data_IF_954152393199
#
_entry.id   IF_954152393199
#
_cell.length_a   1.000
_cell.length_b   1.000
_cell.length_c   1.000
_cell.angle_alpha   90.00
_cell.angle_beta   90.00
_cell.angle_gamma   90.00
#
_symmetry.space_group_name_H-M   'P 1'
#
loop_
_entity.id
_entity.type
_entity.pdbx_description
1 polymer ?
#
# COMPACT_ATOMS: atom_id res chain seq x y z
N UNK A 1 -15.12 19.59 21.09
CA UNK A 1 -14.61 19.63 19.60
C UNK A 1 -16.05 18.76 19.20
N UNK A 2 -16.91 19.60 17.95
CA UNK A 2 -17.68 18.76 17.39
C UNK A 2 -17.27 17.67 16.42
N UNK A 3 -17.24 17.09 16.18
CA UNK A 3 -16.77 15.99 15.01
C UNK A 3 -17.74 15.89 14.00
N UNK A 4 -17.41 16.86 12.87
CA UNK A 4 -18.99 16.13 11.86
C UNK A 4 -18.91 15.25 11.44
N UNK A 5 -20.44 14.67 11.52
CA UNK A 5 -20.82 13.48 10.57
C UNK A 5 -20.70 12.91 9.38
N UNK A 6 -19.83 14.08 8.54
CA UNK A 6 -19.47 13.85 7.01
C UNK A 6 -18.31 12.96 6.89
N UNK A 7 -17.19 12.51 7.88
CA UNK A 7 -16.34 11.60 7.24
C UNK A 7 -16.87 10.27 7.11
N UNK A 8 -17.81 9.92 7.70
CA UNK A 8 -18.70 8.48 7.73
C UNK A 8 -18.95 7.83 5.96
N UNK A 9 -18.98 8.90 4.97
CA UNK A 9 -19.20 8.59 3.81
C UNK A 9 -18.39 8.51 2.66
N UNK A 10 -16.99 8.92 2.88
CA UNK A 10 -16.03 8.58 2.36
C UNK A 10 -14.83 7.50 2.67
N UNK A 11 -14.89 6.83 4.04
CA UNK A 11 -14.14 6.11 4.55
C UNK A 11 -15.00 4.72 4.70
N UNK A 12 -14.54 3.81 3.82
CA UNK A 12 -14.92 2.21 4.60
C UNK A 12 -15.48 2.13 5.66
N UNK A 13 -16.19 1.00 5.65
CA UNK A 13 -16.74 1.13 7.11
C UNK A 13 -16.26 -0.34 7.90
N UNK A 14 -16.19 -0.89 8.33
CA UNK A 14 -15.29 -1.93 9.27
C UNK A 14 -14.03 -1.46 9.85
N UNK A 15 -12.91 -2.67 10.49
CA UNK A 15 -11.72 -2.91 10.76
C UNK A 15 -11.03 -1.96 9.90
N UNK A 16 -9.87 -1.54 10.25
CA UNK A 16 -8.75 -0.73 9.71
C UNK A 16 -8.20 -1.75 8.80
N UNK A 17 -7.85 -1.35 7.42
CA UNK A 17 -7.84 -2.49 6.27
C UNK A 17 -6.17 -2.17 6.05
N UNK A 18 -5.16 -2.81 5.97
CA UNK A 18 -3.90 -3.13 6.06
C UNK A 18 -3.55 -2.67 4.21
N UNK A 19 -4.36 -2.97 3.57
CA UNK A 19 -4.32 -2.62 2.30
C UNK A 19 -4.07 -1.16 1.86
N UNK A 20 -4.74 -0.29 2.57
CA UNK A 20 -5.22 1.26 2.24
C UNK A 20 -4.12 1.68 3.23
N UNK A 21 -3.27 2.93 2.68
CA UNK A 21 -2.74 4.16 3.66
C UNK A 21 -3.49 4.09 5.07
N UNK A 22 -1.99 4.70 5.80
CA UNK A 22 -2.51 4.73 6.71
C UNK A 22 -3.09 5.34 7.68
N UNK A 23 -3.12 6.83 6.94
CA UNK A 23 -4.33 7.92 6.79
C UNK A 23 -5.49 7.46 7.00
N UNK A 24 -6.09 6.21 6.11
CA UNK A 24 -7.21 5.75 5.83
C UNK A 24 -7.34 5.23 6.81
N UNK A 25 -6.83 4.39 7.33
CA UNK A 25 -6.90 3.06 8.12
C UNK A 25 -6.93 3.90 9.68
N UNK A 26 -6.42 5.45 9.74
CA UNK A 26 -6.60 6.04 11.60
C UNK A 26 -7.89 6.69 10.91
N UNK A 27 -8.56 7.10 9.98
CA UNK A 27 -9.40 7.36 9.98
C UNK A 27 -11.16 5.95 10.19
N UNK A 28 -10.81 5.13 9.45
CA UNK A 28 -11.24 4.17 10.02
C UNK A 28 -11.54 3.39 11.25
N UNK A 29 -10.41 3.38 12.39
CA UNK A 29 -10.17 3.50 13.55
C UNK A 29 -11.06 4.48 14.44
N UNK A 30 -11.40 5.69 13.58
CA UNK A 30 -11.88 6.46 14.60
C UNK A 30 -13.45 6.47 14.23
N UNK A 31 -13.86 6.19 12.96
CA UNK A 31 -15.14 5.36 12.69
C UNK A 31 -15.41 4.23 13.55
N UNK A 32 -14.66 3.57 13.89
CA UNK A 32 -15.12 1.97 14.85
C UNK A 32 -14.73 2.85 16.34
N UNK A 33 -14.33 3.97 16.61
CA UNK A 33 -14.34 4.13 17.94
C UNK A 33 -15.50 4.82 17.92
N UNK A 34 -16.39 5.87 17.40
CA UNK A 34 -17.34 6.21 17.02
C UNK A 34 -18.90 5.64 17.02
N UNK A 35 -18.57 4.37 16.32
CA UNK A 35 -19.84 3.29 16.56
C UNK A 35 -19.78 2.45 17.44
N UNK A 36 -18.61 2.25 18.23
CA UNK A 36 -18.99 2.04 19.26
C UNK A 36 -19.45 2.25 20.58
N UNK A 37 -19.10 3.78 20.74
CA UNK A 37 -19.46 5.03 21.83
C UNK A 37 -20.87 5.12 21.34
N UNK A 38 -21.69 4.83 19.96
CA UNK A 38 -22.85 5.29 19.68
C UNK A 38 -23.27 4.03 20.00
N UNK A 39 -23.47 2.84 20.12
CA UNK A 39 -24.06 1.96 20.41
C UNK A 39 -23.92 1.82 22.10
N UNK A 40 -22.91 2.16 22.92
CA UNK A 40 -22.93 2.32 24.64
C UNK A 40 -23.73 3.28 24.73
N UNK A 41 -23.95 4.39 24.13
CA UNK A 41 -24.95 5.57 24.70
C UNK A 41 -26.36 5.20 24.15
N UNK A 42 -26.85 3.96 23.39
CA UNK A 42 -27.88 3.58 23.06
C UNK A 42 -28.76 4.29 21.91
N UNK A 43 -27.94 4.42 20.76
CA UNK A 43 -27.92 5.08 19.98
C UNK A 43 -28.28 6.27 19.63
N UNK A 44 -28.34 7.15 20.61
CA UNK A 44 -28.42 8.38 20.84
C UNK A 44 -27.40 9.10 20.42
N UNK A 45 -28.05 9.93 18.95
CA UNK A 45 -26.74 11.15 18.47
C UNK A 45 -26.15 11.61 19.94
N UNK A 46 -25.00 12.14 19.54
CA UNK A 46 -24.08 13.19 20.86
C UNK A 46 -25.07 14.82 21.32
N UNK A 47 -25.89 14.99 19.96
CA UNK A 47 -26.49 16.37 20.44
C UNK A 47 -28.48 15.77 21.15
N UNK A 48 -28.06 14.91 21.24
CA UNK A 48 -29.67 14.72 22.06
C UNK A 48 -29.43 14.45 23.39
N UNK A 49 -28.28 14.59 24.03
CA UNK A 49 -28.24 14.22 25.30
C UNK A 49 -28.77 15.09 26.51
N UNK A 50 -29.83 14.86 27.05
CA UNK A 50 -30.27 15.47 28.10
C UNK A 50 -28.88 15.66 29.07
N UNK A 51 -28.62 17.14 28.94
CA UNK A 51 -28.10 17.19 30.55
C UNK A 51 -29.06 16.68 31.92
N UNK A 52 -28.53 16.07 32.52
CA UNK A 52 -29.59 15.68 33.56
C UNK A 52 -29.57 16.57 34.88
N UNK A 53 -30.38 17.73 34.92
CA UNK A 53 -30.59 18.54 35.53
C UNK A 53 -31.42 18.47 36.97
N UNK A 54 -30.97 17.83 37.83
CA UNK A 54 -31.78 17.61 38.92
C UNK A 54 -31.28 18.64 39.92
N UNK A 55 -32.21 19.71 40.81
CA UNK A 55 -31.38 20.45 41.40
C UNK A 55 -30.58 20.27 43.12
N UNK A 56 -29.90 20.57 43.08
CA UNK A 56 -29.44 20.93 44.97
C UNK A 56 -27.94 21.39 44.80
N UNK A 57 -27.96 22.79 44.63
CA UNK A 57 -27.21 23.97 44.98
C UNK A 57 -25.64 23.77 46.39
N UNK A 58 -24.75 23.91 45.80
CA UNK A 58 -24.20 24.86 46.67
C UNK A 58 -22.41 24.04 46.07
N UNK A 59 -21.61 25.40 46.19
CA UNK A 59 -20.15 25.89 45.52
C UNK A 59 -18.73 25.53 45.16
N UNK A 60 -18.55 25.56 44.00
CA UNK A 60 -17.22 26.54 43.86
C UNK A 60 -16.42 25.25 44.18
N UNK A 61 -15.70 25.33 42.91
CA UNK A 61 -14.00 24.81 42.54
C UNK A 61 -13.68 24.45 41.44
N UNK A 62 -13.08 25.75 40.62
CA UNK A 62 -12.84 24.96 39.74
C UNK A 62 -11.39 24.18 39.80
N UNK A 63 -11.47 23.17 39.08
CA UNK A 63 -11.00 22.07 38.92
C UNK A 63 -10.48 20.96 37.74
N UNK A 64 -9.61 20.72 37.47
CA UNK A 64 -8.94 19.89 36.47
C UNK A 64 -9.82 18.80 35.69
N UNK A 65 -10.44 18.82 34.67
CA UNK A 65 -10.83 17.21 34.60
C UNK A 65 -9.39 15.97 34.10
N UNK A 66 -9.29 16.11 34.92
CA UNK A 66 -8.51 14.45 34.82
C UNK A 66 -9.55 13.45 35.20
N UNK A 67 -9.64 12.87 33.57
CA UNK A 67 -10.60 11.34 34.11
C UNK A 67 -9.64 10.94 34.43
N UNK A 68 -10.14 10.34 35.97
CA UNK A 68 -9.28 9.22 36.11
C UNK A 68 -10.28 7.88 35.42
N UNK A 69 -8.90 6.90 35.42
CA UNK A 69 -9.32 5.99 34.54
C UNK A 69 -9.93 4.65 35.54
N UNK A 70 -10.93 5.08 36.90
CA UNK A 70 -11.35 4.65 37.92
C UNK A 70 -12.77 4.56 38.27
N UNK A 71 -13.40 5.12 37.35
CA UNK A 71 -14.84 5.10 37.33
C UNK A 71 -16.09 4.70 36.50
N UNK A 72 -15.45 3.73 36.35
CA UNK A 72 -16.21 2.63 35.47
C UNK A 72 -16.52 1.37 36.47
N UNK A 73 -16.80 1.21 37.34
CA UNK A 73 -18.14 0.63 37.89
C UNK A 73 -19.26 0.55 38.79
N UNK A 74 -20.40 1.51 38.20
CA UNK A 74 -21.91 1.87 39.56
C UNK A 74 -22.07 0.75 38.82
N UNK A 75 -22.38 -0.42 38.71
CA UNK A 75 -23.18 -1.75 38.88
C UNK A 75 -22.82 -2.11 40.14
N UNK A 76 -23.87 -1.71 41.07
CA UNK A 76 -24.11 -2.02 42.71
C UNK A 76 -23.85 -3.52 43.13
N UNK A 77 -22.69 -4.26 43.84
CA UNK A 77 -21.71 -4.85 44.16
C UNK A 77 -23.14 -6.13 44.93
N UNK A 78 -24.00 -6.31 44.44
CA UNK A 78 -24.93 -7.23 44.89
C UNK A 78 -25.70 -7.79 44.38
N UNK A 79 -25.02 -8.96 43.70
CA UNK A 79 -25.42 -10.24 43.23
C UNK A 79 -24.62 -11.04 42.75
N UNK A 80 -23.85 -11.92 43.03
CA UNK A 80 -23.39 -12.81 42.53
C UNK A 80 -23.75 -14.06 42.05
N UNK A 81 -24.85 -13.56 40.80
CA UNK A 81 -25.40 -14.55 39.96
C UNK A 81 -24.78 -16.34 39.95
N UNK A 82 -25.51 -16.76 40.81
CA UNK A 82 -24.16 -18.38 40.94
C UNK A 82 -25.27 -18.92 39.71
N UNK A 83 -24.79 -19.48 39.03
CA UNK A 83 -25.57 -19.83 37.74
C UNK A 83 -24.40 -19.04 36.48
N UNK A 84 -25.23 -20.18 35.43
CA UNK A 84 -24.51 -19.79 34.13
C UNK A 84 -25.25 -18.58 33.44
N UNK A 85 -24.21 -17.51 33.20
CA UNK A 85 -24.43 -16.27 32.47
C UNK A 85 -23.76 -16.32 31.16
N UNK A 86 -24.01 -15.22 30.53
CA UNK A 86 -23.39 -14.48 28.93
C UNK A 86 -23.88 -15.66 28.07
N UNK A 87 -24.58 -16.98 27.69
CA UNK A 87 -25.01 -17.71 26.66
C UNK A 87 -25.35 -17.02 25.62
N UNK A 88 -25.16 -17.40 24.24
CA UNK A 88 -25.53 -16.81 22.96
C UNK A 88 -26.53 -17.96 22.77
N UNK A 89 -26.14 -18.85 23.01
CA UNK A 89 -26.88 -20.60 21.97
C UNK A 89 -26.36 -21.85 22.63
N UNK A 90 -27.18 -22.85 21.88
CA UNK A 90 -26.56 -24.19 22.13
C UNK A 90 -25.63 -24.29 21.15
N UNK A 91 -24.54 -25.26 21.40
CA UNK A 91 -23.90 -25.54 20.47
C UNK A 91 -24.17 -27.04 19.87
N UNK A 92 -24.85 -27.27 19.39
CA UNK A 92 -25.96 -27.95 18.37
C UNK A 92 -26.68 -28.89 19.42
N UNK A 93 -26.26 -30.69 19.37
CA UNK A 93 -26.70 -31.54 20.65
C UNK A 93 -25.31 -31.56 21.44
N UNK A 94 -24.39 -30.93 21.60
CA UNK A 94 -22.84 -31.17 22.10
C UNK A 94 -23.45 -31.21 23.15
N UNK A 95 -23.07 -32.13 24.74
CA UNK A 95 -22.79 -32.55 25.68
C UNK A 95 -21.34 -32.15 26.37
N UNK A 96 -21.79 -31.49 27.36
CA UNK A 96 -20.02 -31.71 28.11
C UNK A 96 -19.44 -33.07 28.51
N UNK A 97 -17.65 -32.54 28.35
CA UNK A 97 -16.98 -34.25 28.49
C UNK A 97 -17.16 -34.82 29.70
N UNK A 98 -17.52 -34.42 31.02
CA UNK A 98 -16.95 -34.63 32.48
C UNK A 98 -19.17 -34.59 32.73
N UNK A 99 -20.03 -34.14 32.16
CA UNK A 99 -21.59 -34.01 32.32
C UNK A 99 -22.18 -33.89 31.31
N UNK A 100 -23.70 -34.43 31.67
CA UNK A 100 -24.77 -35.06 30.40
C UNK A 100 -25.16 -33.32 30.21
N UNK A 101 -24.96 -32.04 30.71
CA UNK A 101 -25.29 -31.11 30.17
C UNK A 101 -24.94 -30.47 28.91
N UNK A 102 -25.83 -30.09 28.65
CA UNK A 102 -25.30 -29.19 27.09
C UNK A 102 -24.35 -27.93 26.57
N UNK A 103 -23.36 -28.31 26.28
CA UNK A 103 -22.65 -27.35 25.89
C UNK A 103 -23.33 -26.15 25.07
N UNK A 104 -22.59 -24.97 26.15
CA UNK A 104 -23.59 -23.46 24.96
C UNK A 104 -22.26 -23.13 24.75
N UNK A 105 -22.36 -21.79 23.45
CA UNK A 105 -21.87 -21.20 22.95
C UNK A 105 -21.75 -19.78 23.87
N UNK A 106 -20.64 -19.26 24.51
CA UNK A 106 -20.62 -17.91 25.02
C UNK A 106 -20.42 -16.82 24.11
N UNK A 107 -21.38 -15.69 25.05
CA UNK A 107 -21.18 -14.08 24.13
C UNK A 107 -19.76 -14.03 24.59
N UNK A 108 -18.83 -13.89 23.89
CA UNK A 108 -17.72 -12.88 23.55
C UNK A 108 -17.42 -11.36 23.31
N UNK A 109 -16.11 -10.98 23.84
CA UNK A 109 -16.14 -9.66 23.28
C UNK A 109 -15.57 -9.58 22.10
N UNK A 110 -16.12 -8.58 21.35
CA UNK A 110 -15.29 -7.69 19.66
C UNK A 110 -13.83 -7.82 19.83
N UNK A 111 -13.28 -8.43 18.45
CA UNK A 111 -11.56 -8.38 18.33
C UNK A 111 -11.34 -7.16 18.95
N UNK A 112 -10.18 -7.14 18.70
CA UNK A 112 -9.75 -5.29 18.55
C UNK A 112 -9.23 -4.93 17.59
N UNK A 113 -9.94 -3.93 16.70
CA UNK A 113 -9.36 -3.62 15.46
C UNK A 113 -8.20 -2.73 15.65
N UNK A 114 -6.78 -3.52 14.73
CA UNK A 114 -5.58 -2.46 14.89
C UNK A 114 -5.51 -1.55 13.48
N UNK A 115 -4.91 -0.59 13.64
CA UNK A 115 -4.03 -0.04 12.66
C UNK A 115 -2.44 -0.38 12.30
N UNK A 116 -2.19 -0.63 11.02
CA UNK A 116 -0.84 -1.17 10.40
C UNK A 116 -0.04 -0.86 11.35
N UNK A 117 0.15 0.43 12.18
CA UNK A 117 1.57 0.96 12.98
C UNK A 117 1.43 0.77 14.12
N UNK A 118 0.48 -0.01 14.81
CA UNK A 118 0.17 -1.00 16.06
C UNK A 118 0.37 -2.48 15.78
N UNK A 119 0.09 -2.85 14.89
CA UNK A 119 -0.02 -4.06 14.32
C UNK A 119 2.03 -3.83 14.28
N UNK A 120 3.02 -3.14 13.90
CA UNK A 120 4.32 -2.86 13.77
C UNK A 120 4.69 -3.03 15.20
N UNK A 121 4.19 -1.50 15.65
CA UNK A 121 4.55 -1.74 17.30
C UNK A 121 4.70 -2.67 18.62
N UNK A 122 3.26 -3.45 18.30
CA UNK A 122 2.89 -4.75 18.90
C UNK A 122 3.64 -5.98 18.71
N UNK A 123 4.32 -5.91 17.03
CA UNK A 123 5.26 -6.59 16.57
C UNK A 123 7.12 -6.07 17.52
N UNK A 124 7.28 -5.23 17.44
CA UNK A 124 8.81 -4.37 18.12
C UNK A 124 8.84 -4.74 19.32
N UNK A 125 7.35 -4.73 20.32
CA UNK A 125 7.48 -4.56 21.53
C UNK A 125 8.10 -6.03 21.89
N UNK A 126 6.93 -7.03 21.40
CA UNK A 126 6.91 -8.58 21.20
C UNK A 126 8.61 -9.19 21.16
N UNK A 127 9.06 -8.63 19.73
CA UNK A 127 10.66 -8.76 20.06
C UNK A 127 11.45 -8.32 20.65
N UNK A 128 11.56 -6.82 21.49
CA UNK A 128 12.26 -6.66 22.56
C UNK A 128 12.06 -7.40 23.67
N UNK A 129 11.07 -7.94 23.96
CA UNK A 129 10.42 -8.49 25.62
C UNK A 129 11.00 -10.03 25.26
N UNK A 130 11.02 -11.01 24.07
CA UNK A 130 11.39 -11.77 24.41
C UNK A 130 10.32 -12.85 24.34
N UNK A 131 10.46 -14.28 23.94
CA UNK A 131 9.71 -15.51 24.49
C UNK A 131 9.38 -15.63 25.88
N UNK A 132 9.04 -15.62 26.27
CA UNK A 132 8.51 -16.25 27.90
C UNK A 132 8.37 -15.04 28.98
N UNK A 133 8.58 -13.52 28.23
CA UNK A 133 8.44 -12.63 29.53
C UNK A 133 6.90 -12.98 29.63
N UNK A 134 6.25 -12.21 30.87
CA UNK A 134 4.90 -12.04 31.12
C UNK A 134 3.69 -11.37 30.48
N UNK A 135 4.83 -10.06 30.17
CA UNK A 135 4.23 -9.17 29.52
C UNK A 135 3.88 -9.27 27.97
N UNK A 136 4.83 -10.32 27.56
CA UNK A 136 4.62 -10.97 26.22
C UNK A 136 3.64 -11.90 26.07
N UNK A 137 3.57 -12.75 26.96
CA UNK A 137 2.63 -13.71 27.43
C UNK A 137 1.07 -12.71 27.61
N UNK A 138 1.28 -11.94 28.48
CA UNK A 138 -0.27 -11.22 28.70
C UNK A 138 -0.70 -10.62 27.19
N UNK A 139 0.38 -10.05 26.45
CA UNK A 139 0.02 -9.15 25.18
C UNK A 139 -0.89 -10.36 24.12
N UNK A 140 -0.44 -11.68 24.31
CA UNK A 140 -0.43 -12.44 23.00
C UNK A 140 -1.55 -13.22 23.60
N UNK A 141 -2.45 -13.39 24.77
CA UNK A 141 -3.14 -14.06 25.55
C UNK A 141 -4.44 -13.45 26.27
N UNK A 142 -3.75 -11.78 26.07
CA UNK A 142 -5.72 -11.10 26.03
C UNK A 142 -6.90 -11.38 26.17
N UNK A 143 -7.05 -11.74 24.55
CA UNK A 143 -8.29 -12.14 23.91
C UNK A 143 -8.69 -13.31 24.23
N UNK A 144 -7.92 -14.23 24.48
CA UNK A 144 -7.89 -15.96 25.00
C UNK A 144 -8.32 -15.82 26.35
N UNK A 145 -8.29 -15.03 27.30
CA UNK A 145 -8.26 -14.95 28.31
C UNK A 145 -9.79 -14.81 28.43
N UNK A 146 -10.25 -13.59 28.00
CA UNK A 146 -11.53 -13.20 27.98
C UNK A 146 -12.78 -14.10 27.32
N UNK A 147 -12.58 -14.94 26.75
CA UNK A 147 -12.72 -15.73 25.70
C UNK A 147 -13.13 -17.31 26.44
N UNK A 148 -12.58 -17.59 27.48
CA UNK A 148 -11.97 -18.49 28.41
C UNK A 148 -12.91 -18.18 29.37
N UNK A 149 -12.69 -16.72 30.53
CA UNK A 149 -13.50 -16.43 30.93
C UNK A 149 -15.13 -16.03 30.98
N UNK A 150 -15.43 -15.47 29.52
CA UNK A 150 -16.72 -16.13 28.91
C UNK A 150 -17.38 -17.35 28.92
N UNK A 151 -16.55 -18.33 28.33
CA UNK A 151 -16.80 -19.56 28.35
C UNK A 151 -17.27 -20.27 29.77
N UNK A 152 -16.27 -20.10 30.46
CA UNK A 152 -16.15 -20.49 32.30
C UNK A 152 -17.74 -20.01 32.76
N UNK A 153 -18.35 -18.82 32.66
CA UNK A 153 -19.16 -18.02 32.84
C UNK A 153 -20.33 -18.73 32.16
N UNK A 154 -20.40 -18.95 30.74
CA UNK A 154 -21.43 -20.14 30.21
C UNK A 154 -21.80 -20.91 30.41
N UNK A 155 -20.66 -21.75 30.51
CA UNK A 155 -20.66 -23.58 31.27
C UNK A 155 -19.86 -23.37 32.24
N UNK A 156 -20.78 -23.72 33.34
CA UNK A 156 -20.00 -23.46 35.08
C UNK A 156 -19.34 -25.37 35.28
N UNK A 157 -19.56 -26.09 34.68
CA UNK A 157 -19.41 -27.83 34.97
C UNK A 157 -18.22 -27.74 33.73
N UNK A 158 -17.97 -26.92 33.00
CA UNK A 158 -16.89 -27.05 31.40
C UNK A 158 -15.34 -26.92 31.85
N UNK A 159 -15.14 -27.93 31.39
CA UNK A 159 -13.64 -27.87 31.16
C UNK A 159 -13.15 -27.65 30.47
N UNK A 160 -11.52 -27.92 30.14
CA UNK A 160 -10.12 -27.07 29.02
C UNK A 160 -10.45 -27.97 27.82
N UNK A 161 -11.05 -28.98 27.98
CA UNK A 161 -11.52 -29.80 26.49
C UNK A 161 -12.57 -29.16 25.75
N UNK A 162 -13.53 -28.79 27.14
CA UNK A 162 -15.37 -28.32 26.57
C UNK A 162 -14.76 -27.12 25.92
N UNK A 163 -13.73 -26.16 26.59
CA UNK A 163 -13.50 -24.69 25.93
C UNK A 163 -12.99 -25.64 23.74
N UNK A 164 -11.95 -26.30 24.63
CA UNK A 164 -10.92 -26.47 23.15
C UNK A 164 -12.22 -27.07 21.71
N UNK A 165 -13.30 -27.95 22.15
CA UNK A 165 -14.24 -28.73 21.39
C UNK A 165 -14.83 -27.17 20.63
N UNK A 166 -15.29 -26.14 21.56
CA UNK A 166 -15.91 -24.92 21.13
C UNK A 166 -14.65 -24.20 19.94
N UNK A 167 -13.42 -23.81 20.73
CA UNK A 167 -12.43 -22.53 20.39
C UNK A 167 -11.78 -22.96 19.13
N UNK A 168 -11.06 -24.16 19.24
CA UNK A 168 -10.10 -24.60 18.50
C UNK A 168 -10.62 -26.30 18.17
N UNK A 169 -11.33 -26.63 17.50
CA UNK A 169 -12.01 -28.12 17.46
C UNK A 169 -10.93 -28.87 16.71
N UNK A 170 -10.02 -28.46 15.77
CA UNK A 170 -8.79 -28.77 15.23
C UNK A 170 -7.58 -29.66 16.65
N UNK A 171 -7.42 -28.90 17.72
CA UNK A 171 -7.08 -29.38 18.90
C UNK A 171 -7.68 -30.60 19.71
N UNK A 172 -8.81 -30.88 19.54
CA UNK A 172 -9.45 -32.24 19.70
C UNK A 172 -9.67 -33.47 18.85
N UNK A 173 -8.77 -34.07 19.36
CA UNK A 173 -8.00 -35.80 18.51
C UNK A 173 -9.84 -36.54 19.01
N UNK A 174 -10.43 -37.28 18.27
CA UNK A 174 -11.66 -37.97 18.73
C UNK A 174 -10.85 -39.48 18.46
N UNK A 175 -10.93 -40.37 19.91
CA UNK A 175 -10.75 -41.71 19.63
C UNK A 175 -11.38 -42.76 18.92
N UNK A 176 -11.01 -43.67 18.62
CA UNK A 176 -11.92 -44.69 17.36
C UNK A 176 -12.07 -45.83 18.18
N UNK A 177 -12.69 -46.28 17.70
CA UNK A 177 -14.34 -46.27 17.00
C UNK A 177 -14.80 -45.41 17.86
N UNK A 178 -15.60 -43.83 16.87
CA UNK A 178 -16.17 -43.56 17.18
C UNK A 178 -17.61 -44.04 17.64
N UNK A 179 -17.83 -43.37 19.00
CA UNK A 179 -19.22 -44.68 19.25
C UNK A 179 -20.29 -43.70 18.98
N UNK A 180 -20.98 -45.08 18.51
CA UNK A 180 -21.95 -44.54 17.87
C UNK A 180 -23.39 -43.94 18.90
N UNK A 181 -23.03 -44.49 19.89
CA UNK A 181 -23.82 -43.83 21.06
C UNK A 181 -23.88 -42.30 21.67
N UNK A 182 -22.57 -41.98 21.29
CA UNK A 182 -22.19 -40.33 21.03
C UNK A 182 -21.51 -40.25 20.27
N UNK A 183 -21.85 -39.44 18.88
CA UNK A 183 -21.90 -39.23 17.88
C UNK A 183 -21.14 -37.79 17.79
N UNK A 184 -20.94 -37.05 18.90
CA UNK A 184 -20.63 -35.74 18.97
C UNK A 184 -19.33 -35.35 20.02
N UNK A 185 -18.89 -36.69 19.97
CA UNK A 185 -17.04 -36.76 20.19
C UNK A 185 -16.64 -36.83 21.71
N UNK A 186 -17.09 -36.73 22.99
CA UNK A 186 -17.17 -36.39 23.81
C UNK A 186 -15.99 -37.67 24.24
N UNK A 187 -15.29 -38.82 23.86
CA UNK A 187 -14.52 -39.43 23.88
C UNK A 187 -13.42 -39.23 22.98
N UNK A 188 -12.17 -38.35 23.52
CA UNK A 188 -11.37 -37.89 22.88
C UNK A 188 -10.00 -37.32 23.34
N UNK A 189 -9.23 -36.70 23.09
CA UNK A 189 -8.21 -36.13 23.84
C UNK A 189 -7.16 -34.78 23.21
N UNK A 190 -7.07 -34.33 24.10
CA UNK A 190 -6.19 -32.86 23.47
C UNK A 190 -5.24 -33.45 22.42
N UNK A 191 -4.98 -32.32 21.41
CA UNK A 191 -4.07 -32.76 20.20
C UNK A 191 -2.20 -32.57 21.44
N UNK A 192 -1.45 -33.38 20.31
CA UNK A 192 -0.01 -33.02 21.19
C UNK A 192 0.68 -32.14 21.75
N UNK A 193 -0.05 -31.01 20.80
CA UNK A 193 0.74 -29.91 21.01
C UNK A 193 -0.33 -29.23 21.92
N UNK A 194 -0.48 -29.29 22.55
CA UNK A 194 -2.10 -28.76 23.85
C UNK A 194 -1.40 -29.49 25.12
N UNK A 195 -0.60 -30.59 25.02
CA UNK A 195 0.04 -31.14 26.41
C UNK A 195 1.41 -30.66 26.44
N UNK A 196 1.66 -29.95 25.37
CA UNK A 196 3.11 -29.72 25.75
C UNK A 196 3.32 -29.24 26.73
N UNK A 197 4.40 -29.45 28.28
CA UNK A 197 4.65 -28.72 29.08
C UNK A 197 4.68 -27.16 29.17
N UNK A 198 4.42 -26.68 29.75
CA UNK A 198 4.20 -25.29 29.78
C UNK A 198 3.26 -24.52 29.69
N UNK A 199 2.72 -25.03 28.66
CA UNK A 199 1.57 -24.71 27.50
C UNK A 199 0.43 -23.56 28.04
N UNK A 200 0.67 -22.35 27.05
CA UNK A 200 0.06 -21.28 28.04
C UNK A 200 -0.96 -21.18 27.85
N UNK A 201 -2.06 -22.47 26.95
CA UNK A 201 -3.14 -22.30 26.86
C UNK A 201 -4.25 -22.60 28.67
N UNK A 202 -3.34 -23.30 29.31
CA UNK A 202 -3.73 -24.23 30.13
C UNK A 202 -3.37 -23.65 31.48
N UNK A 203 -1.80 -22.53 30.93
CA UNK A 203 -2.22 -21.47 32.39
C UNK A 203 -2.64 -20.59 32.38
N UNK A 204 -3.29 -20.11 31.47
CA UNK A 204 -4.58 -19.05 30.94
C UNK A 204 -5.85 -19.73 31.51
N UNK A 205 -6.19 -20.88 30.90
CA UNK A 205 -7.43 -21.83 31.30
C UNK A 205 -7.19 -21.42 33.19
N UNK A 206 -6.08 -21.73 33.59
CA UNK A 206 -6.47 -21.78 35.12
C UNK A 206 -6.19 -20.74 35.54
N UNK A 207 -5.79 -19.68 34.97
CA UNK A 207 -6.24 -18.36 35.76
C UNK A 207 -7.46 -17.79 36.01
N UNK A 208 -8.16 -18.11 34.55
CA UNK A 208 -9.37 -17.38 33.86
C UNK A 208 -10.70 -17.94 35.08
N UNK A 209 -11.34 -16.70 35.25
CA UNK A 209 -12.48 -16.71 36.28
C UNK A 209 -13.44 -16.95 35.07
N UNK A 210 -15.42 -17.26 35.89
CA UNK A 210 -16.52 -17.13 35.33
C UNK A 210 -16.93 -16.24 35.34
N UNK A 211 -16.45 -14.65 34.63
CA UNK A 211 -16.63 -13.89 34.11
C UNK A 211 -17.87 -13.88 32.56
N UNK A 212 -18.91 -13.19 32.52
CA UNK A 212 -19.83 -12.93 31.57
C UNK A 212 -18.59 -11.67 30.64
N UNK A 213 -18.78 -11.93 29.28
CA UNK A 213 -18.35 -10.60 28.50
C UNK A 213 -18.45 -9.40 28.75
N UNK A 214 -19.91 -8.62 29.48
CA UNK A 214 -20.16 -7.91 29.81
C UNK A 214 -19.97 -7.31 31.47
N UNK A 215 -19.37 -7.92 32.07
CA UNK A 215 -18.53 -8.16 33.47
C UNK A 215 -16.83 -7.98 32.91
N UNK A 216 -16.04 -8.11 32.20
CA UNK A 216 -15.33 -8.44 32.20
C UNK A 216 -14.77 -6.82 31.73
N UNK A 217 -12.90 -6.50 31.68
CA UNK A 217 -12.32 -5.41 31.15
C UNK A 217 -12.72 -5.59 29.99
N UNK A 218 -12.52 -4.70 29.32
CA UNK A 218 -12.61 -3.97 27.68
C UNK A 218 -11.38 -4.34 27.17
N UNK A 219 -11.70 -5.35 26.19
CA UNK A 219 -10.07 -5.26 25.43
C UNK A 219 -9.94 -3.75 24.30
N UNK A 220 -10.99 -3.29 24.33
CA UNK A 220 -10.73 -2.05 23.38
C UNK A 220 -11.93 -0.94 23.58
N UNK A 221 -10.64 0.11 24.17
CA UNK A 221 -11.40 1.46 25.11
C UNK A 221 -11.24 2.59 23.20
N UNK A 222 -12.33 2.83 23.37
CA UNK A 222 -13.02 3.49 21.97
C UNK A 222 -12.60 4.75 22.34
N UNK A 223 -12.36 5.52 23.55
CA UNK A 223 -12.82 6.76 23.84
C UNK A 223 -10.62 6.58 24.07
N UNK A 224 -10.03 6.16 24.24
CA UNK A 224 -8.54 6.06 24.37
C UNK A 224 -7.63 5.99 22.68
N UNK A 225 -8.34 5.16 22.10
CA UNK A 225 -8.23 4.69 20.70
C UNK A 225 -8.62 6.06 19.86
N UNK A 226 -9.49 6.59 19.97
CA UNK A 226 -9.81 7.56 19.78
C UNK A 226 -9.01 9.04 19.49
N UNK A 227 -8.33 8.88 20.87
CA UNK A 227 -7.73 10.38 21.57
C UNK A 227 -6.05 9.81 20.48
N UNK A 228 -5.81 8.62 20.59
CA UNK A 228 -4.81 8.16 20.28
C UNK A 228 -4.35 8.77 18.73
N UNK A 229 -5.69 8.53 17.65
CA UNK A 229 -5.62 8.67 16.62
C UNK A 229 -5.73 10.15 16.60
N UNK A 230 -6.74 11.11 17.09
CA UNK A 230 -6.28 12.72 17.14
C UNK A 230 -5.19 13.29 17.46
N UNK A 231 -4.68 12.65 18.41
CA UNK A 231 -3.39 12.87 18.71
C UNK A 231 -1.99 12.66 17.47
N UNK A 232 -2.29 12.00 17.14
CA UNK A 232 -1.42 11.57 16.03
C UNK A 232 -1.78 12.40 14.56
N UNK A 233 -3.06 13.09 14.28
CA UNK A 233 -3.44 13.83 13.07
C UNK A 233 -2.91 15.25 13.85
N UNK A 234 -3.45 15.43 14.96
CA UNK A 234 -3.14 16.91 15.52
C UNK A 234 -1.40 17.28 15.86
N UNK A 235 0.07 16.31 16.19
CA UNK A 235 1.12 16.41 15.97
C UNK A 235 2.02 16.31 14.56
N UNK A 236 0.65 16.22 13.80
CA UNK A 236 1.41 16.12 12.32
C UNK A 236 1.31 17.68 11.55
N UNK A 237 1.96 18.30 10.97
CA UNK A 237 1.62 19.47 9.73
C UNK A 237 1.01 18.77 8.53
N UNK A 238 0.13 19.58 7.80
CA UNK A 238 -0.29 19.16 6.41
C UNK A 238 0.55 18.43 5.36
N UNK A 239 1.61 18.89 5.67
CA UNK A 239 2.54 18.02 5.00
C UNK A 239 2.69 16.70 4.84
N UNK A 240 3.13 16.55 6.47
CA UNK A 240 3.37 14.99 6.78
C UNK A 240 2.07 14.34 6.41
N UNK A 241 1.22 14.70 6.45
CA UNK A 241 -0.54 13.84 6.78
C UNK A 241 -0.55 13.84 4.97
N UNK A 242 -0.26 14.81 4.25
CA UNK A 242 -0.64 14.74 2.59
C UNK A 242 0.34 13.44 2.32
N UNK A 243 1.81 13.06 2.55
CA UNK A 243 3.19 12.27 2.75
C UNK A 243 2.68 10.48 2.75
N UNK A 244 1.57 10.71 4.15
CA UNK A 244 0.72 9.18 4.34
C UNK A 244 0.09 8.85 3.08
N UNK A 245 -0.11 9.27 2.34
CA UNK A 245 -1.06 9.21 0.67
C UNK A 245 -0.18 8.66 -0.87
N UNK A 246 1.10 9.28 -0.51
CA UNK A 246 2.01 9.77 -1.65
C UNK A 246 2.15 8.10 -1.86
N UNK A 247 2.31 6.97 -1.71
CA UNK A 247 2.46 5.71 -1.99
C UNK A 247 0.54 5.40 -3.21
N UNK A 248 0.06 5.71 -2.52
CA UNK A 248 -1.42 5.81 -3.25
C UNK A 248 -1.35 6.51 -4.19
N UNK A 249 -0.79 7.64 -4.62
CA UNK A 249 -1.21 8.69 -5.55
C UNK A 249 0.01 8.03 -6.45
N UNK A 250 1.04 7.91 -6.56
CA UNK A 250 1.92 6.72 -7.43
C UNK A 250 1.38 5.91 -7.96
N UNK A 251 0.73 4.97 -7.18
CA UNK A 251 -0.08 3.53 -7.44
C UNK A 251 -0.81 4.01 -8.70
N UNK A 252 -2.05 4.94 -8.00
CA UNK A 252 -2.93 5.65 -9.04
C UNK A 252 -2.43 5.95 -10.46
N UNK A 253 -1.04 7.49 -10.15
CA UNK A 253 -0.09 7.50 -11.60
C UNK A 253 -0.15 6.82 -12.31
N UNK A 254 0.87 5.51 -11.97
CA UNK A 254 1.11 4.31 -13.07
C UNK A 254 0.05 3.35 -13.45
N UNK A 255 -0.92 3.24 -12.61
CA UNK A 255 -2.11 2.81 -13.36
C UNK A 255 -2.76 3.70 -14.32
N UNK A 256 -3.23 5.42 -14.12
CA UNK A 256 -3.23 6.33 -15.01
C UNK A 256 -2.67 6.36 -16.73
N UNK A 257 -1.27 6.11 -15.54
CA UNK A 257 -0.14 5.95 -17.27
C UNK A 257 -0.10 5.08 -18.15
N UNK A 258 -0.25 3.87 -17.32
CA UNK A 258 -0.70 2.48 -17.87
C UNK A 258 -1.68 2.28 -18.80
N UNK A 259 -3.05 2.88 -18.25
CA UNK A 259 -4.44 2.86 -18.98
C UNK A 259 -4.42 4.21 -20.52
N UNK A 260 -3.76 4.98 -19.88
CA UNK A 260 -3.45 5.94 -21.48
C UNK A 260 -2.56 5.64 -21.97
N UNK A 261 -1.39 5.35 -21.62
CA UNK A 261 -0.42 5.40 -23.07
C UNK A 261 -0.92 3.41 -23.34
N UNK A 262 -1.45 2.65 -22.98
CA UNK A 262 -1.67 1.15 -23.58
C UNK A 262 -1.91 1.28 -25.34
N UNK A 263 -2.67 2.34 -26.00
CA UNK A 263 -2.54 2.44 -27.54
C UNK A 263 -1.02 2.58 -27.97
N UNK A 264 -0.32 2.91 -27.26
CA UNK A 264 0.76 3.27 -27.76
C UNK A 264 1.89 2.31 -27.70
N UNK A 265 1.60 1.38 -26.45
CA UNK A 265 2.55 0.13 -26.18
C UNK A 265 3.20 -0.74 -26.78
N UNK A 266 2.66 -1.35 -28.07
CA UNK A 266 3.47 -1.59 -29.47
C UNK A 266 4.68 -0.90 -29.73
N UNK A 267 4.79 0.42 -29.88
CA UNK A 267 5.89 1.03 -30.38
C UNK A 267 7.03 2.02 -29.26
N UNK A 268 5.88 1.86 -28.07
CA UNK A 268 6.89 2.34 -27.18
C UNK A 268 8.06 1.10 -26.45
N UNK A 269 9.55 1.74 -26.24
CA UNK A 269 10.61 0.65 -25.93
C UNK A 269 10.05 0.33 -24.94
N UNK A 270 10.84 -1.23 -24.47
CA UNK A 270 10.38 -1.35 -22.70
C UNK A 270 9.08 -1.25 -22.31
N UNK A 271 7.92 -1.10 -23.06
CA UNK A 271 7.06 -0.21 -21.68
C UNK A 271 6.85 -1.74 -21.02
N UNK A 272 6.53 -2.77 -21.63
CA UNK A 272 6.04 -3.81 -20.16
C UNK A 272 6.87 -3.75 -18.87
N UNK A 273 8.46 -3.70 -20.11
CA UNK A 273 9.27 -3.78 -18.41
C UNK A 273 9.55 -2.48 -17.73
N UNK A 274 8.40 -1.28 -18.19
CA UNK A 274 9.07 -0.14 -17.21
C UNK A 274 7.68 0.03 -16.34
N UNK A 275 6.32 -0.47 -17.11
CA UNK A 275 5.65 -0.40 -16.01
C UNK A 275 5.64 -1.22 -14.83
N UNK A 276 6.51 -2.59 -15.20
CA UNK A 276 6.53 -3.39 -13.95
C UNK A 276 7.68 -3.18 -13.09
N UNK A 277 8.73 -2.13 -13.30
CA UNK A 277 9.51 -1.55 -12.94
C UNK A 277 8.96 -0.34 -11.79
N UNK A 278 7.90 -0.04 -12.22
CA UNK A 278 7.33 1.40 -11.71
C UNK A 278 6.41 0.56 -10.70
N UNK A 279 5.30 -0.10 -11.05
CA UNK A 279 4.88 -0.88 -10.16
C UNK A 279 5.54 -1.43 -9.08
N UNK A 280 6.89 -2.14 -9.34
CA UNK A 280 7.32 -3.06 -8.43
C UNK A 280 8.11 -1.78 -7.40
N UNK A 281 8.14 -0.32 -7.87
CA UNK A 281 8.85 0.82 -7.19
C UNK A 281 7.41 0.97 -5.88
N UNK A 282 6.68 1.13 -6.81
CA UNK A 282 5.25 1.66 -5.81
C UNK A 282 5.26 0.70 -4.86
N UNK A 283 5.10 -0.45 -4.67
CA UNK A 283 5.03 -1.70 -3.91
C UNK A 283 6.19 -1.57 -2.56
N UNK A 284 7.37 -1.09 -3.43
CA UNK A 284 8.63 -1.07 -2.27
C UNK A 284 7.85 0.29 -1.25
N UNK A 285 8.05 1.30 -2.09
CA UNK A 285 7.01 2.81 -1.47
C UNK A 285 6.24 2.64 -0.79
N UNK A 286 5.24 1.50 -0.76
CA UNK A 286 4.26 1.27 0.36
C UNK A 286 4.37 0.67 1.70
N UNK A 287 5.69 -0.34 1.12
CA UNK A 287 6.18 -1.68 2.23
C UNK A 287 7.12 -1.22 3.22
N UNK A 288 7.99 -0.28 2.79
CA UNK A 288 9.10 0.26 3.53
C UNK A 288 8.79 1.46 4.44
N UNK A 289 9.14 1.10 6.13
CA UNK A 289 9.01 2.14 7.03
C UNK A 289 9.97 3.38 6.94
N UNK A 290 9.47 4.09 6.23
CA UNK A 290 10.59 5.19 5.91
C UNK A 290 10.19 6.46 7.38
N UNK A 291 8.61 6.67 7.78
CA UNK A 291 9.01 7.41 9.06
C UNK A 291 9.14 6.88 10.30
N UNK A 292 10.08 6.24 10.24
CA UNK A 292 10.61 5.50 11.96
C UNK A 292 11.74 5.63 12.35
N UNK A 293 11.27 7.76 12.55
CA UNK A 293 12.54 7.93 13.09
C UNK A 293 12.87 7.50 14.20
N UNK A 294 12.43 6.93 14.88
CA UNK A 294 12.45 5.88 16.31
C UNK A 294 13.42 5.02 16.79
N UNK A 295 13.98 4.32 15.55
CA UNK A 295 14.98 3.54 15.74
C UNK A 295 16.20 4.34 16.12
N UNK A 296 16.61 3.62 17.60
CA UNK A 296 18.10 3.68 18.19
C UNK A 296 19.09 3.09 17.51
N UNK A 297 18.59 2.53 15.86
CA UNK A 297 19.91 1.68 15.37
C UNK A 297 20.95 2.87 15.23
N UNK A 298 22.32 2.08 16.09
CA UNK A 298 23.24 2.79 16.20
C UNK A 298 24.51 2.60 14.11
N UNK A 299 23.26 3.68 13.31
CA UNK A 299 24.03 3.76 12.30
C UNK A 299 23.89 4.94 11.81
N UNK A 300 24.47 5.79 11.03
CA UNK A 300 24.94 6.90 10.60
C UNK A 300 23.92 7.22 9.00
N UNK A 301 22.74 7.50 9.27
CA UNK A 301 22.26 8.03 7.99
C UNK A 301 20.76 8.87 8.17
N UNK A 302 20.13 10.02 7.62
CA UNK A 302 18.82 10.16 7.60
C UNK A 302 18.41 9.60 6.11
N UNK A 303 17.41 8.69 7.04
CA UNK A 303 16.44 7.79 6.19
C UNK A 303 15.43 8.47 5.37
N UNK A 304 14.82 9.53 5.75
CA UNK A 304 14.16 10.85 4.99
C UNK A 304 14.48 11.14 3.71
N UNK A 305 15.59 11.25 3.99
CA UNK A 305 16.55 11.74 2.32
C UNK A 305 16.42 10.59 0.98
N UNK A 306 16.29 9.33 1.80
CA UNK A 306 15.76 8.07 1.05
C UNK A 306 14.55 8.01 0.78
N UNK A 307 13.56 8.41 0.83
CA UNK A 307 12.24 8.23 0.75
C UNK A 307 12.07 9.27 -0.63
N UNK A 308 12.32 10.09 -0.12
CA UNK A 308 12.30 11.55 -1.15
C UNK A 308 12.80 11.39 -2.13
N UNK A 309 13.67 10.64 -2.27
CA UNK A 309 15.08 9.86 -3.58
C UNK A 309 14.13 8.91 -4.62
N UNK A 310 14.21 8.18 -3.91
CA UNK A 310 12.99 7.44 -4.11
C UNK A 310 11.47 7.48 -5.25
N UNK A 311 10.96 8.46 -4.08
CA UNK A 311 9.69 9.31 -4.97
C UNK A 311 10.34 10.32 -6.23
N UNK A 312 11.18 10.79 -6.16
CA UNK A 312 12.26 11.70 -7.40
C UNK A 312 12.43 10.94 -8.30
N UNK A 313 12.48 9.36 -7.57
CA UNK A 313 13.12 8.64 -9.00
C UNK A 313 12.21 8.06 -9.94
N UNK A 314 11.32 7.49 -9.27
CA UNK A 314 9.79 7.12 -9.82
C UNK A 314 8.87 8.17 -10.20
N UNK A 315 8.73 9.53 -10.19
CA UNK A 315 8.33 10.55 -10.64
C UNK A 315 9.17 10.81 -11.95
N UNK A 316 10.34 10.94 -11.85
CA UNK A 316 11.05 11.09 -12.83
C UNK A 316 10.86 10.16 -14.25
N UNK A 317 11.09 8.82 -13.55
CA UNK A 317 10.94 7.69 -15.05
C UNK A 317 9.37 8.00 -15.33
N UNK A 318 8.35 8.44 -14.40
CA UNK A 318 7.06 8.28 -15.17
C UNK A 318 6.82 9.30 -16.12
N UNK A 319 7.52 10.55 -15.68
CA UNK A 319 7.85 11.78 -16.59
C UNK A 319 8.39 11.04 -17.68
N UNK A 320 9.29 10.95 -18.13
CA UNK A 320 9.99 9.68 -19.10
C UNK A 320 8.86 9.12 -20.07
N UNK A 321 8.57 8.27 -19.42
CA UNK A 321 7.56 7.42 -20.06
C UNK A 321 6.62 8.25 -20.83
N UNK A 322 5.55 9.26 -19.83
CA UNK A 322 4.89 9.97 -20.73
C UNK A 322 5.37 10.95 -21.50
N UNK A 323 6.45 11.29 -21.50
CA UNK A 323 7.18 11.72 -22.93
C UNK A 323 7.01 10.99 -24.02
N UNK A 324 7.88 9.78 -23.65
CA UNK A 324 7.58 9.04 -24.57
C UNK A 324 6.61 8.70 -25.40
N UNK A 325 5.59 8.41 -24.57
CA UNK A 325 4.21 8.29 -25.00
C UNK A 325 3.51 9.62 -26.20
N UNK A 326 3.94 10.54 -25.66
CA UNK A 326 3.31 11.71 -26.43
C UNK A 326 4.69 12.07 -27.48
N UNK A 327 5.46 11.68 -27.32
CA UNK A 327 6.47 11.47 -28.92
C UNK A 327 6.22 10.61 -29.46
N UNK A 328 5.56 9.42 -29.53
CA UNK A 328 5.32 8.38 -30.31
C UNK A 328 3.64 8.67 -30.53
N UNK A 329 2.98 9.30 -30.09
CA UNK A 329 1.54 9.82 -30.18
C UNK A 329 1.84 11.10 -31.78
N UNK A 330 2.84 11.76 -31.26
CA UNK A 330 2.89 13.27 -32.07
C UNK A 330 3.58 12.65 -33.43
N UNK A 331 4.60 11.37 -33.49
CA UNK A 331 4.93 10.65 -34.92
C UNK A 331 3.87 10.02 -35.47
N UNK A 332 3.48 9.07 -34.94
CA UNK A 332 1.53 8.80 -35.47
C UNK A 332 0.89 10.05 -36.57
N UNK A 333 0.92 10.93 -35.56
CA UNK A 333 -0.19 12.05 -36.05
C UNK A 333 0.73 12.73 -37.12
N UNK A 334 1.61 12.95 -37.14
CA UNK A 334 2.80 13.69 -38.35
C UNK A 334 2.96 12.88 -39.46
N UNK A 335 3.19 11.79 -39.41
CA UNK A 335 3.59 10.47 -40.42
C UNK A 335 1.88 10.21 -41.22
N UNK A 336 1.11 10.03 -39.93
CA UNK A 336 0.57 8.60 -40.72
C UNK A 336 -1.03 9.79 -40.30
N UNK A 337 -2.06 9.57 -41.31
CA UNK A 337 -3.46 10.27 -41.79
C UNK A 337 -4.25 9.39 -41.28
N UNK A 338 -3.80 8.37 -41.23
CA UNK A 338 -5.25 7.46 -40.05
C UNK A 338 -4.93 7.27 -38.50
N UNK A 339 -6.16 7.40 -38.29
CA UNK A 339 -5.99 7.45 -36.39
C UNK A 339 -5.76 6.00 -35.86
N UNK A 340 -5.42 5.57 -34.89
CA UNK A 340 -4.71 4.43 -34.46
C UNK A 340 -5.66 3.77 -33.89
N UNK A 341 -5.73 2.47 -34.88
CA UNK A 341 -6.46 1.36 -34.24
C UNK A 341 -6.89 0.33 -35.43
N UNK A 342 -7.16 1.23 -36.69
CA UNK A 342 -7.22 0.96 -38.24
C UNK A 342 -6.20 0.92 -38.96
N UNK A 343 -5.99 -0.02 -39.04
CA UNK A 343 -4.71 -0.89 -40.08
C UNK A 343 -3.18 -0.21 -39.69
N UNK A 344 -2.66 0.35 -38.59
CA UNK A 344 -1.12 0.23 -38.70
C UNK A 344 -0.64 -0.90 -39.15
N UNK A 345 0.21 -0.66 -40.39
CA UNK A 345 0.94 -1.72 -40.93
C UNK A 345 1.90 -1.91 -39.70
N UNK A 346 2.76 -3.42 -39.49
CA UNK A 346 3.92 -3.13 -39.00
C UNK A 346 5.27 -2.62 -39.38
N UNK A 347 5.07 -1.75 -40.29
CA UNK A 347 5.97 -1.30 -41.04
C UNK A 347 5.99 0.09 -40.05
N UNK A 348 5.07 0.59 -40.45
CA UNK A 348 4.55 2.33 -39.29
C UNK A 348 5.10 1.81 -38.30
N UNK A 349 4.93 0.73 -37.41
CA UNK A 349 5.38 0.50 -36.01
C UNK A 349 6.85 0.30 -35.76
N UNK A 350 7.24 -0.43 -36.88
CA UNK A 350 9.09 -0.52 -36.54
C UNK A 350 9.35 0.78 -37.14
N UNK A 351 8.89 1.88 -38.10
CA UNK A 351 9.41 3.09 -38.06
C UNK A 351 9.04 3.83 -37.08
N UNK A 352 8.49 3.92 -35.89
CA UNK A 352 8.29 4.71 -34.75
C UNK A 352 8.90 4.08 -33.89
N UNK A 353 8.74 2.99 -33.84
CA UNK A 353 9.88 2.53 -33.04
C UNK A 353 11.29 2.97 -32.97
N UNK A 354 11.56 2.67 -34.55
CA UNK A 354 13.26 3.02 -35.05
C UNK A 354 13.13 4.62 -34.40
N UNK A 355 12.25 5.53 -35.01
CA UNK A 355 12.27 7.47 -34.39
C UNK A 355 12.50 7.46 -32.94
N UNK A 356 12.19 6.59 -32.34
CA UNK A 356 11.84 7.07 -31.00
C UNK A 356 13.26 5.98 -30.16
N UNK A 357 14.28 5.41 -30.47
CA UNK A 357 15.41 4.44 -30.44
C UNK A 357 16.66 4.95 -30.59
N UNK A 358 16.59 5.61 -32.50
CA UNK A 358 17.46 5.81 -33.03
C UNK A 358 17.79 6.65 -33.54
N UNK A 359 19.07 7.52 -33.57
CA UNK A 359 19.16 9.03 -34.10
C UNK A 359 19.32 8.90 -36.12
N UNK A 360 19.00 7.25 -36.50
CA UNK A 360 19.01 7.01 -37.83
C UNK A 360 18.26 5.86 -37.57
N UNK A 361 17.03 6.17 -38.63
CA UNK A 361 16.15 5.03 -39.23
C UNK A 361 15.70 4.93 -40.69
N UNK A 362 15.89 3.73 -40.90
CA UNK A 362 15.57 3.20 -42.87
C UNK A 362 13.94 3.21 -43.04
N UNK A 363 14.06 4.06 -43.47
CA UNK A 363 12.39 4.58 -44.34
C UNK A 363 11.84 3.17 -44.74
N UNK A 364 11.01 2.69 -44.21
CA UNK A 364 10.17 1.64 -45.42
C UNK A 364 9.54 1.73 -46.33
N UNK A 365 10.27 1.44 -47.33
CA UNK A 365 9.41 1.84 -48.76
C UNK A 365 10.36 2.73 -49.85
N UNK A 366 11.36 3.45 -49.11
CA UNK A 366 12.13 4.25 -49.70
C UNK A 366 11.82 5.49 -49.91
N UNK A 367 12.55 6.42 -50.74
CA UNK A 367 12.39 7.48 -50.75
C UNK A 367 10.97 8.05 -51.47
N UNK A 368 10.76 7.50 -52.23
CA UNK A 368 9.43 7.12 -52.81
C UNK A 368 8.05 6.73 -52.10
N UNK A 369 8.11 7.24 -51.08
CA UNK A 369 6.87 6.31 -49.86
C UNK A 369 6.07 7.86 -49.78
N UNK A 370 4.95 7.82 -49.36
CA UNK A 370 4.34 8.87 -48.74
C UNK A 370 4.81 9.23 -47.40
N UNK A 371 5.24 8.77 -46.46
CA UNK A 371 5.91 8.93 -45.42
C UNK A 371 6.83 9.57 -45.29
N UNK A 372 8.01 9.45 -47.04
CA UNK A 372 8.82 10.30 -47.27
C UNK A 372 8.54 11.57 -47.27
N UNK A 373 7.58 11.71 -48.43
CA UNK A 373 7.05 13.07 -48.86
C UNK A 373 6.51 14.25 -47.81
N UNK A 374 6.15 13.16 -46.79
CA UNK A 374 5.40 13.78 -45.65
C UNK A 374 6.71 14.62 -44.80
N UNK A 375 7.12 13.89 -44.52
CA UNK A 375 8.62 13.87 -43.62
C UNK A 375 9.60 14.65 -44.30
N UNK A 376 9.57 14.77 -45.80
CA UNK A 376 10.20 16.26 -46.32
C UNK A 376 9.71 17.62 -46.16
N UNK A 377 7.90 17.45 -45.97
CA UNK A 377 7.20 18.34 -45.89
C UNK A 377 7.67 19.38 -44.48
N UNK A 378 7.56 18.30 -43.75
CA UNK A 378 7.66 18.52 -42.14
C UNK A 378 9.03 19.24 -42.02
N UNK A 379 10.08 18.73 -42.96
CA UNK A 379 11.43 19.43 -42.79
C UNK A 379 11.10 20.64 -43.33
N UNK A 380 10.89 21.10 -44.36
CA UNK A 380 10.21 22.18 -45.22
C UNK A 380 9.62 23.38 -44.04
N UNK A 381 8.97 22.90 -43.75
CA UNK A 381 7.73 23.79 -42.40
C UNK A 381 9.29 24.20 -41.17
N UNK A 382 10.17 22.98 -40.71
CA UNK A 382 10.82 23.36 -39.90
C UNK A 382 11.62 24.32 -39.96
N UNK A 383 12.36 24.21 -41.32
CA UNK A 383 13.34 24.83 -42.07
C UNK A 383 12.38 26.55 -42.25
N UNK A 384 11.27 26.60 -42.08
CA UNK A 384 10.47 28.43 -42.84
C UNK A 384 9.93 28.99 -41.00
N UNK A 385 9.92 27.83 -40.04
CA UNK A 385 9.80 28.12 -38.63
C UNK A 385 10.50 29.32 -37.94
N UNK A 386 11.58 29.62 -38.04
CA UNK A 386 12.90 30.22 -37.52
C UNK A 386 12.78 31.71 -38.59
N UNK A 387 12.32 31.64 -40.35
CA UNK A 387 12.03 32.68 -40.30
C UNK A 387 10.80 33.30 -40.90
N UNK A 388 9.65 32.59 -39.80
CA UNK A 388 8.19 33.58 -39.45
C UNK A 388 7.99 34.48 -38.76
N UNK A 389 9.34 35.23 -38.12
CA UNK A 389 9.51 36.42 -37.38
C UNK A 389 9.99 37.53 -38.20
N UNK A 390 9.86 37.39 -39.54
CA UNK A 390 10.41 38.60 -40.54
C UNK A 390 9.32 38.01 -41.76
N UNK A 391 8.19 38.26 -41.79
CA UNK A 391 7.82 38.35 -43.69
C UNK A 391 8.62 39.34 -44.60
N UNK A 392 8.81 38.37 -45.54
CA UNK A 392 8.97 38.68 -46.64
C UNK A 392 8.91 37.92 -47.59
N UNK A 393 7.69 37.57 -48.79
CA UNK A 393 7.37 36.96 -49.92
C UNK A 393 8.31 37.08 -51.00
N UNK A 394 9.51 36.09 -51.45
CA UNK A 394 9.62 36.39 -52.50
C UNK A 394 9.32 35.56 -53.44
N UNK A 395 8.40 35.45 -54.59
CA UNK A 395 8.52 34.49 -55.95
C UNK A 395 9.88 34.93 -56.55
N UNK A 396 11.08 33.76 -56.76
CA UNK A 396 11.97 33.39 -57.44
C UNK A 396 12.51 32.40 -57.09
N UNK A 397 13.16 31.62 -58.68
CA UNK A 397 13.60 30.38 -58.48
C UNK A 397 14.39 29.69 -57.31
N UNK A 398 13.66 28.50 -57.13
CA UNK A 398 14.91 28.25 -55.75
C UNK A 398 16.21 27.44 -55.81
N UNK A 399 16.88 27.66 -56.42
CA UNK A 399 18.29 27.89 -56.16
C UNK A 399 18.91 28.68 -55.17
N UNK A 400 19.62 27.77 -54.40
CA UNK A 400 20.36 28.14 -52.91
C UNK A 400 21.67 29.25 -53.43
N UNK A 401 22.27 30.33 -52.85
CA UNK A 401 23.39 30.75 -53.41
C UNK A 401 24.63 29.58 -53.44
N UNK A 402 26.16 29.91 -54.31
CA UNK A 402 27.11 28.59 -54.21
C UNK A 402 26.80 28.74 -52.85
N UNK A 403 27.71 27.22 -52.20
CA UNK A 403 27.78 27.16 -51.21
C UNK A 403 29.02 27.68 -50.36
N UNK A 404 29.41 28.78 -49.83
CA UNK A 404 30.57 29.33 -49.38
C UNK A 404 31.85 28.02 -49.08
N UNK A 405 31.23 27.03 -48.08
CA UNK A 405 31.94 26.34 -47.40
C UNK A 405 31.23 24.59 -47.50
N UNK A 406 32.16 23.74 -48.25
CA UNK A 406 31.32 22.32 -48.44
C UNK A 406 31.97 21.47 -47.56
N UNK A 407 30.91 20.87 -46.73
CA UNK A 407 31.62 19.94 -45.65
C UNK A 407 31.47 18.14 -46.17
N UNK A 408 32.16 17.62 -46.41
CA UNK A 408 32.03 16.16 -46.35
C UNK A 408 32.26 15.76 -44.63
N UNK A 409 31.28 15.11 -44.25
CA UNK A 409 31.59 13.44 -43.06
C UNK A 409 32.08 12.49 -43.65
N UNK A 410 33.00 11.94 -43.41
CA UNK A 410 33.10 10.70 -43.45
C UNK A 410 33.29 9.79 -42.05
N UNK A 411 32.33 8.93 -41.77
CA UNK A 411 31.98 8.37 -40.21
C UNK A 411 32.30 6.52 -40.95
N UNK A 412 32.95 6.46 -39.81
CA UNK A 412 33.61 4.59 -39.78
C UNK A 412 32.89 4.19 -38.57
N UNK A 413 32.23 3.71 -38.06
CA UNK A 413 32.18 2.77 -37.28
C UNK A 413 31.92 1.01 -37.19
N UNK A 414 32.94 0.17 -37.21
CA UNK A 414 32.83 -0.92 -37.15
C UNK A 414 33.14 -1.78 -36.01
N UNK A 415 32.75 -3.34 -36.18
CA UNK A 415 33.22 -3.97 -35.15
C UNK A 415 34.73 -4.17 -34.73
N UNK A 416 35.03 -4.02 -33.48
CA UNK A 416 36.74 -4.25 -33.73
C UNK A 416 36.94 -5.69 -33.49
N UNK A 417 37.70 -6.43 -33.79
CA UNK A 417 38.28 -7.64 -34.01
C UNK A 417 38.11 -8.12 -32.60
N UNK A 418 38.47 -7.13 -31.44
CA UNK A 418 38.24 -7.49 -29.93
C UNK A 418 36.75 -7.15 -29.53
N UNK A 419 36.04 -7.94 -28.83
CA UNK A 419 34.47 -7.64 -28.76
C UNK A 419 34.28 -6.44 -27.99
N UNK A 420 33.33 -5.50 -29.06
CA UNK A 420 32.97 -3.97 -28.27
C UNK A 420 32.53 -3.32 -29.58
N UNK A 421 31.71 -2.46 -29.10
CA UNK A 421 31.55 -1.45 -30.30
C UNK A 421 32.58 -0.95 -30.45
N UNK A 422 32.84 -0.82 -31.78
CA UNK A 422 34.06 0.82 -32.25
C UNK A 422 33.94 1.93 -32.10
N UNK A 423 35.08 2.63 -31.24
CA UNK A 423 34.64 4.17 -31.09
C UNK A 423 34.49 4.58 -32.17
N UNK A 424 33.59 5.87 -32.45
CA UNK A 424 32.83 6.57 -33.85
C UNK A 424 34.70 6.89 -34.27
N UNK A 425 35.04 6.44 -35.42
CA UNK A 425 36.16 7.53 -36.13
C UNK A 425 35.48 8.05 -36.97
N UNK A 426 36.05 9.56 -37.76
CA UNK A 426 35.63 10.60 -38.29
C UNK A 426 36.61 11.20 -39.11
N UNK A 427 36.52 11.33 -40.51
CA UNK A 427 37.25 12.37 -41.07
C UNK A 427 36.25 13.02 -41.55
N UNK A 428 36.29 14.45 -41.32
CA UNK A 428 35.64 15.76 -42.26
C UNK A 428 36.36 16.32 -43.12
N UNK A 429 36.08 16.39 -43.92
CA UNK A 429 36.70 17.94 -45.40
C UNK A 429 36.20 18.61 -44.80
N UNK A 430 36.54 19.58 -45.18
CA UNK A 430 35.98 21.40 -45.29
C UNK A 430 36.65 21.97 -46.21
N UNK A 431 35.88 22.09 -47.20
CA UNK A 431 36.68 22.74 -48.99
C UNK A 431 35.74 24.00 -48.53
N UNK A 432 36.65 25.04 -49.02
CA UNK A 432 36.39 26.62 -48.90
C UNK A 432 36.97 27.23 -50.23
N UNK A 433 36.65 28.00 -50.84
CA UNK A 433 37.55 28.46 -51.84
C UNK A 433 38.61 28.90 -52.15
N UNK A 434 39.53 28.84 -50.60
CA UNK A 434 40.92 29.15 -50.53
C UNK A 434 41.53 28.10 -50.13
N UNK A 435 40.96 26.88 -49.24
CA UNK A 435 41.71 26.09 -48.41
C UNK A 435 40.68 25.08 -48.55
N UNK A 436 41.24 23.83 -48.27
CA UNK A 436 41.20 22.94 -48.15
C UNK A 436 41.90 21.70 -46.37
N UNK A 437 40.71 21.87 -45.32
CA UNK A 437 40.85 21.67 -44.39
C UNK A 437 40.36 19.84 -44.32
N UNK A 438 41.71 19.11 -43.15
CA UNK A 438 40.90 17.66 -42.95
C UNK A 438 40.77 17.80 -41.36
N UNK A 439 40.05 17.61 -40.53
CA UNK A 439 39.70 17.01 -39.24
C UNK A 439 39.20 15.88 -39.36
N UNK A 440 40.22 14.96 -38.11
CA UNK A 440 39.48 14.14 -37.63
C UNK A 440 39.71 13.60 -36.70
N UNK A 441 39.26 11.86 -36.41
CA UNK A 441 39.64 11.63 -34.87
C UNK A 441 39.53 10.03 -35.41
N UNK A 442 40.66 9.28 -35.15
CA UNK A 442 40.74 8.07 -35.30
C UNK A 442 41.54 7.45 -34.06
N UNK A 443 40.84 6.37 -34.05
CA UNK A 443 41.08 5.02 -32.32
C UNK A 443 42.18 3.84 -32.84
N UNK A 444 43.14 3.87 -32.64
CA UNK A 444 44.37 3.35 -32.85
C UNK A 444 44.38 1.93 -32.06
N UNK A 445 44.19 0.81 -32.58
CA UNK A 445 44.55 -1.27 -31.19
C UNK A 445 45.87 -0.75 -31.47
N UNK A 446 46.56 -0.38 -30.08
CA UNK A 446 47.84 -1.08 -29.90
C UNK A 446 48.29 -2.49 -29.44
N UNK A 447 47.39 -3.25 -29.15
CA UNK A 447 47.66 -4.76 -29.47
C UNK A 447 48.18 -5.67 -30.29
N UNK A 448 47.90 -5.09 -31.81
CA UNK A 448 48.52 -6.18 -32.71
C UNK A 448 48.97 -5.24 -34.09
N UNK A 449 50.67 -5.36 -34.12
CA UNK A 449 51.24 -4.99 -34.83
C UNK A 449 51.21 -5.33 -36.49
#
# INVERSE_FOLDING_TARGET
>A
MILPKTISRCVASGFPDSRTCLLHQKLQMLNVCMERRTLRDGGLPFAMRASGTGPTATSSSTGQAEQSDEEFFDCSDEEQESGATGRLSRLGNMLLVSSDEPLYIPVTQEPVPKTEDQLEDDAEVMLKLGPGSELCTQMMSASLLSDMESFKAANPAGQLEDFIRWYSPRDWIEDEPVDEQDPFGRKGHLSARMLIPGNTWQTVWEGARAIPARRQKRLFDDTREAEKVLHFLESRTIGQIAQLTMATLFHVGVLTLTQKATPERAVVPAFDETIDRMTAACCRLSRENWTSSHTTSTGPGPRANSQTKYEQQLLTEMMQLECTVTQARSLRRKLFSAPPGESSSGNEEKLVQGLLRSCETDLPEGASSPVASRLMALFGEAKRAPNEQGEQQQTGGNSLPDPIEKQFTLRLSGNTVSKGAGTPQFLRAILTPQEFRLCGAFSRNTTFY
#
